data_IF_836797739683
#
_entry.id   IF_836797739683
#
_cell.length_a   1.000
_cell.length_b   1.000
_cell.length_c   1.000
_cell.angle_alpha   90.00
_cell.angle_beta   90.00
_cell.angle_gamma   90.00
#
_symmetry.space_group_name_H-M   'P 1'
#
loop_
_entity.id
_entity.type
_entity.pdbx_description
1 polymer ?
#
# COMPACT_ATOMS: atom_id res chain seq x y z
N UNK A 1 -8.23 32.79 -2.50
CA UNK A 1 -9.30 31.81 -3.17
C UNK A 1 -9.77 30.73 -2.70
N UNK A 2 -10.81 30.47 -2.08
CA UNK A 2 -11.37 29.10 -1.27
C UNK A 2 -12.13 28.72 -2.68
N UNK A 3 -11.38 27.62 -2.89
CA UNK A 3 -11.82 27.08 -4.20
C UNK A 3 -12.94 25.78 -3.28
N UNK A 4 -14.17 26.15 -2.96
CA UNK A 4 -15.24 25.54 -2.79
C UNK A 4 -15.59 23.96 -3.15
N UNK A 5 -14.61 22.59 -2.78
CA UNK A 5 -14.59 21.38 -3.63
C UNK A 5 -15.89 21.14 -3.91
N UNK A 6 -16.44 20.74 -5.05
CA UNK A 6 -17.86 19.93 -5.52
C UNK A 6 -17.75 18.92 -4.48
N UNK A 7 -19.25 18.26 -4.53
CA UNK A 7 -19.00 17.35 -3.89
C UNK A 7 -18.63 15.92 -4.70
N UNK A 8 -18.79 16.33 -5.70
CA UNK A 8 -17.82 15.13 -6.95
C UNK A 8 -16.26 15.21 -6.47
N UNK A 9 -15.67 16.19 -6.51
CA UNK A 9 -14.44 16.27 -6.35
C UNK A 9 -14.15 16.07 -5.28
N UNK A 10 -14.69 16.09 -4.12
CA UNK A 10 -14.60 15.04 -2.72
C UNK A 10 -14.16 14.08 -3.08
N UNK A 11 -15.51 13.38 -3.69
CA UNK A 11 -15.64 11.85 -3.68
C UNK A 11 -13.96 11.42 -4.48
N UNK A 12 -14.10 12.26 -5.42
CA UNK A 12 -12.94 11.73 -6.64
C UNK A 12 -11.86 11.72 -6.18
N UNK A 13 -11.19 12.34 -5.14
CA UNK A 13 -10.14 12.94 -3.87
C UNK A 13 -10.34 11.91 -3.05
N UNK A 14 -10.86 11.04 -2.43
CA UNK A 14 -11.54 10.25 -1.87
C UNK A 14 -11.20 9.13 -2.60
N UNK A 15 -11.29 8.41 -3.33
CA UNK A 15 -10.79 7.12 -4.88
C UNK A 15 -9.65 7.50 -4.28
N UNK A 16 -9.00 8.75 -5.02
CA UNK A 16 -7.56 8.58 -5.27
C UNK A 16 -6.93 8.52 -4.15
N UNK A 17 -7.37 9.08 -2.81
CA UNK A 17 -6.66 8.70 -1.91
C UNK A 17 -6.52 7.27 -1.36
N UNK A 18 -7.82 7.19 -1.67
CA UNK A 18 -8.17 5.06 -1.04
C UNK A 18 -7.14 4.54 -1.83
N UNK A 19 -6.41 4.71 -3.34
CA UNK A 19 -6.09 4.36 -4.35
C UNK A 19 -4.43 4.00 -4.18
N UNK A 20 -3.80 5.58 -3.38
CA UNK A 20 -2.73 5.43 -2.86
C UNK A 20 -2.86 4.53 -1.90
N UNK A 21 -3.40 4.87 -0.63
CA UNK A 21 -3.50 3.98 0.83
C UNK A 21 -3.58 2.76 1.12
N UNK A 22 -4.38 1.98 -0.05
CA UNK A 22 -5.15 0.97 -0.50
C UNK A 22 -3.77 0.06 -1.06
N UNK A 23 -2.55 -0.45 -0.74
CA UNK A 23 -1.42 -1.23 -1.45
C UNK A 23 -1.47 -2.30 -1.56
N UNK A 24 -1.11 -3.46 -1.66
CA UNK A 24 -0.66 -5.28 -2.11
C UNK A 24 -0.94 -5.30 -0.32
N UNK A 25 -0.14 -4.99 0.15
CA UNK A 25 -0.11 -4.78 1.45
C UNK A 25 -1.46 -5.15 2.46
N UNK A 26 -2.44 -3.95 2.78
CA UNK A 26 -3.49 -3.58 2.73
C UNK A 26 -4.79 -4.83 2.31
N UNK A 27 -4.55 -5.43 0.80
CA UNK A 27 -5.04 -6.45 0.49
C UNK A 27 -4.68 -7.96 0.98
N UNK A 28 -3.73 -8.29 1.40
CA UNK A 28 -2.93 -9.13 1.28
C UNK A 28 -2.93 -9.62 2.78
N UNK A 29 -2.42 -8.89 3.84
CA UNK A 29 -2.10 -8.99 4.86
C UNK A 29 -3.68 -9.24 5.74
N UNK A 30 -4.54 -8.57 5.70
CA UNK A 30 -5.94 -8.70 6.59
C UNK A 30 -6.21 -9.99 6.49
N UNK A 31 -6.42 -10.83 5.61
CA UNK A 31 -6.79 -12.53 5.79
C UNK A 31 -5.80 -12.98 6.28
N UNK A 32 -4.48 -12.71 6.04
CA UNK A 32 -3.42 -13.41 6.65
C UNK A 32 -3.37 -13.16 8.42
N UNK A 33 -3.38 -11.94 8.43
CA UNK A 33 -3.47 -12.07 10.21
C UNK A 33 -4.59 -11.94 10.89
N UNK A 34 -5.82 -12.34 10.12
CA UNK A 34 -7.10 -13.00 10.72
C UNK A 34 -7.21 -14.24 10.77
N UNK A 35 -6.12 -15.38 9.86
CA UNK A 35 -5.93 -16.54 9.85
C UNK A 35 -5.22 -16.91 11.24
N UNK A 36 -4.02 -15.75 11.50
CA UNK A 36 -3.11 -16.08 12.28
C UNK A 36 -3.92 -15.66 14.17
N UNK A 37 -4.49 -14.47 14.01
CA UNK A 37 -5.25 -14.03 15.17
C UNK A 37 -6.23 -15.60 15.77
N UNK A 38 -6.53 -16.17 15.07
CA UNK A 38 -7.62 -17.27 15.77
C UNK A 38 -8.94 -16.33 16.53
N UNK A 39 -9.34 -16.45 17.58
CA UNK A 39 -10.39 -16.24 18.42
C UNK A 39 -9.90 -14.63 18.77
N UNK A 40 -8.73 -13.99 17.99
CA UNK A 40 -8.96 -12.91 18.58
C UNK A 40 -8.67 -11.78 17.43
N UNK A 41 -9.54 -12.03 16.38
CA UNK A 41 -9.81 -11.22 15.23
C UNK A 41 -10.18 -10.48 15.33
N UNK A 42 -11.02 -9.94 16.51
CA UNK A 42 -11.59 -8.59 16.76
C UNK A 42 -10.26 -7.52 17.57
N UNK A 43 -9.40 -8.20 17.99
CA UNK A 43 -8.54 -7.54 18.41
C UNK A 43 -7.21 -7.14 17.53
N UNK A 44 -6.68 -8.21 16.85
CA UNK A 44 -6.07 -8.04 15.48
C UNK A 44 -6.75 -6.96 14.16
N UNK A 45 -8.02 -6.87 14.20
CA UNK A 45 -8.85 -6.08 13.38
C UNK A 45 -8.41 -4.60 13.86
N UNK A 46 -8.57 -4.34 15.31
CA UNK A 46 -8.54 -3.00 15.53
C UNK A 46 -6.93 -2.38 15.46
N UNK A 47 -6.12 -3.67 15.97
CA UNK A 47 -4.65 -3.23 15.67
C UNK A 47 -4.52 -2.84 14.09
N UNK A 48 -4.57 -3.37 13.20
CA UNK A 48 -4.83 -3.28 11.81
C UNK A 48 -5.27 -2.02 11.47
N UNK A 49 -6.30 -1.63 12.16
CA UNK A 49 -7.06 -0.62 11.84
C UNK A 49 -6.34 1.05 11.94
N UNK A 50 -6.43 1.04 13.04
CA UNK A 50 -5.07 1.99 14.20
C UNK A 50 -4.08 2.40 12.94
N UNK A 51 -3.17 0.95 12.78
CA UNK A 51 -1.48 1.20 12.31
C UNK A 51 -1.90 1.54 10.96
N UNK A 52 -2.66 0.85 9.79
CA UNK A 52 -2.75 0.56 8.61
C UNK A 52 -3.82 1.55 7.94
N UNK A 53 -4.27 2.38 8.86
CA UNK A 53 -5.32 3.52 8.18
C UNK A 53 -5.51 4.70 9.27
N UNK A 54 -5.57 4.57 10.33
CA UNK A 54 -5.75 5.73 11.50
C UNK A 54 -4.24 6.08 11.60
N UNK A 55 -3.17 5.86 11.25
CA UNK A 55 -1.51 6.63 11.24
C UNK A 55 -1.50 7.63 10.08
N UNK A 56 -1.97 6.86 8.42
CA UNK A 56 -1.65 6.99 7.59
C UNK A 56 -2.96 8.49 7.58
N UNK A 57 -4.32 8.71 7.74
CA UNK A 57 -5.25 9.12 7.64
C UNK A 57 -4.23 10.40 8.13
N UNK A 58 -4.36 9.83 9.82
CA UNK A 58 -3.85 11.31 10.85
C UNK A 58 -2.40 11.70 10.44
N UNK A 59 -1.37 11.52 9.27
CA UNK A 59 -0.24 11.84 8.46
C UNK A 59 -0.80 12.89 7.41
N UNK A 60 -1.76 12.16 6.80
CA UNK A 60 -2.42 13.18 5.70
C UNK A 60 -3.07 14.27 6.39
N UNK A 61 -3.70 14.50 7.55
CA UNK A 61 -4.04 15.39 7.71
C UNK A 61 -3.39 16.47 8.29
N UNK A 62 -2.22 15.82 9.26
CA UNK A 62 -0.96 16.73 9.62
C UNK A 62 -0.11 17.12 8.11
N UNK A 63 0.32 16.63 7.30
CA UNK A 63 0.54 17.25 5.79
C UNK A 63 -0.33 18.36 5.01
N UNK A 64 -1.68 18.17 5.31
CA UNK A 64 -2.65 19.25 4.76
C UNK A 64 -2.74 20.84 5.50
N UNK A 65 -2.19 20.33 7.26
CA UNK A 65 -2.60 21.18 7.93
C UNK A 65 -1.17 22.36 8.29
N UNK A 66 0.29 21.55 7.83
CA UNK A 66 1.31 22.19 7.38
C UNK A 66 1.74 22.81 6.12
N UNK A 67 0.47 22.38 5.23
CA UNK A 67 0.74 22.78 4.06
C UNK A 67 1.95 22.89 2.90
N UNK A 68 3.14 21.75 3.36
CA UNK A 68 4.37 21.37 2.80
C UNK A 68 4.48 19.94 2.61
N UNK A 69 5.97 19.85 2.38
CA UNK A 69 6.43 18.51 1.82
C UNK A 69 6.68 17.93 3.13
N UNK A 70 7.35 16.85 3.26
CA UNK A 70 8.29 15.72 4.06
C UNK A 70 9.21 17.21 5.01
N UNK A 71 9.87 17.91 4.33
CA UNK A 71 10.35 19.12 4.99
C UNK A 71 9.76 20.17 5.76
N UNK A 72 8.49 20.18 5.37
CA UNK A 72 7.87 21.19 6.17
C UNK A 72 7.37 20.42 7.59
N UNK A 73 7.12 19.37 7.62
CA UNK A 73 6.88 17.97 8.50
C UNK A 73 7.79 17.83 9.46
N UNK A 74 9.49 18.03 8.86
CA UNK A 74 10.63 18.11 9.91
C UNK A 74 11.29 19.43 10.27
N UNK A 75 10.75 20.36 10.16
CA UNK A 75 10.76 21.80 10.44
C UNK A 75 11.34 21.72 12.09
N UNK A 76 10.33 21.16 13.14
CA UNK A 76 10.51 21.20 14.34
C UNK A 76 11.46 20.63 14.61
N UNK A 77 11.68 19.26 14.26
CA UNK A 77 12.96 18.56 14.41
C UNK A 77 14.30 18.91 14.28
N UNK A 78 14.47 20.04 13.35
CA UNK A 78 15.77 20.79 12.84
C UNK A 78 15.86 20.02 11.71
N UNK A 79 17.17 20.93 10.38
CA UNK A 79 16.88 20.15 9.50
C UNK A 79 17.77 19.02 8.98
N UNK A 80 18.78 19.00 9.89
CA UNK A 80 19.61 17.54 10.27
C UNK A 80 18.54 16.54 10.09
N UNK A 81 18.26 16.32 11.15
CA UNK A 81 17.27 15.01 11.81
C UNK A 81 16.12 15.13 10.82
N UNK A 82 15.24 16.23 10.08
CA UNK A 82 14.56 16.14 8.81
C UNK A 82 15.37 15.12 7.97
N UNK A 83 16.34 15.62 7.60
CA UNK A 83 17.02 15.23 6.48
C UNK A 83 17.41 13.70 6.63
N UNK A 84 17.82 13.45 7.86
CA UNK A 84 18.19 11.76 8.18
C UNK A 84 16.76 11.21 8.09
N UNK A 85 15.67 11.53 8.75
CA UNK A 85 14.59 10.84 8.48
C UNK A 85 14.20 10.60 7.43
N UNK A 86 13.99 11.44 6.04
CA UNK A 86 13.88 11.56 5.06
C UNK A 86 14.26 10.70 4.33
N UNK A 87 15.72 10.18 4.20
CA UNK A 87 16.78 9.70 3.87
C UNK A 87 16.29 8.12 3.96
N UNK A 88 16.14 8.10 5.74
CA UNK A 88 15.88 6.92 6.52
C UNK A 88 14.77 6.17 5.46
N UNK A 89 13.24 7.42 5.65
CA UNK A 89 12.30 6.50 5.04
C UNK A 89 12.54 6.16 3.82
N UNK A 90 12.89 7.35 2.56
CA UNK A 90 13.11 6.69 1.01
C UNK A 90 13.61 5.92 1.06
N UNK A 91 15.25 5.03 1.55
CA UNK A 91 15.67 4.11 1.72
C UNK A 91 14.49 2.90 2.15
N UNK A 92 13.94 3.31 3.18
CA UNK A 92 13.14 1.89 3.31
C UNK A 92 12.21 1.70 2.24
N UNK A 93 10.90 2.37 1.97
CA UNK A 93 10.30 2.79 1.13
C UNK A 93 10.81 2.14 -0.08
N UNK A 94 11.64 2.71 -0.77
CA UNK A 94 12.19 2.30 -2.15
C UNK A 94 13.29 1.14 -1.77
N UNK A 95 14.25 0.79 -2.00
CA UNK A 95 15.36 -0.29 -2.32
C UNK A 95 15.61 -1.69 -1.20
N UNK A 96 15.10 -1.20 -0.02
CA UNK A 96 15.99 -1.93 1.06
C UNK A 96 14.68 -2.54 1.94
N UNK A 97 13.82 -2.50 1.36
CA UNK A 97 12.13 -3.22 2.85
C UNK A 97 10.73 -3.20 2.08
N UNK A 98 10.61 -2.21 1.48
CA UNK A 98 8.99 -1.85 0.88
C UNK A 98 9.02 -2.76 -0.48
N UNK A 99 10.14 -2.06 -1.20
CA UNK A 99 9.95 -2.73 -2.75
C UNK A 99 10.05 -4.02 -3.09
N UNK A 100 11.57 -4.76 -2.27
CA UNK A 100 12.20 -6.29 -2.42
C UNK A 100 10.71 -6.92 -1.60
N UNK A 101 10.03 -6.34 -0.54
CA UNK A 101 8.73 -7.14 0.34
C UNK A 101 7.87 -7.35 -0.85
N UNK A 102 7.76 -6.60 -1.40
CA UNK A 102 6.28 -6.53 -2.04
C UNK A 102 6.38 -7.63 -3.49
N UNK A 103 7.75 -7.82 -4.06
CA UNK A 103 8.21 -8.84 -4.65
C UNK A 103 7.98 -10.44 -4.18
N UNK A 104 8.21 -10.14 -3.24
CA UNK A 104 8.70 -11.68 -2.40
C UNK A 104 7.08 -12.21 -2.00
N UNK A 105 6.14 -11.00 -1.98
CA UNK A 105 4.70 -11.52 -1.14
C UNK A 105 3.99 -12.03 -2.45
N UNK A 106 3.75 -11.16 -3.47
CA UNK A 106 3.52 -11.49 -4.69
C UNK A 106 3.95 -12.69 -5.80
N UNK A 107 5.18 -12.98 -5.31
CA UNK A 107 5.56 -14.52 -5.37
C UNK A 107 4.67 -15.60 -4.65
N UNK A 108 4.97 -15.62 -3.28
CA UNK A 108 4.43 -16.36 -2.62
C UNK A 108 2.93 -16.50 -2.46
N UNK A 109 2.22 -15.35 -2.74
CA UNK A 109 0.72 -15.68 -2.70
C UNK A 109 0.27 -16.18 -4.38
N UNK A 110 1.27 -15.17 -5.31
CA UNK A 110 0.99 -15.83 -7.00
C UNK A 110 1.45 -17.32 -7.75
N UNK A 111 2.98 -17.36 -7.21
CA UNK A 111 3.07 -18.53 -8.18
C UNK A 111 4.03 -19.26 -7.10
N UNK A 112 3.74 -19.31 -5.80
CA UNK A 112 4.52 -20.24 -4.96
C UNK A 112 3.72 -21.31 -5.10
N UNK A 113 2.41 -21.28 -4.95
CA UNK A 113 1.71 -22.87 -4.85
C UNK A 113 2.29 -23.71 -6.27
N UNK A 114 2.32 -22.62 -7.38
CA UNK A 114 1.73 -23.24 -8.54
C UNK A 114 3.49 -23.91 -8.91
N UNK A 115 4.90 -23.19 -8.53
CA UNK A 115 5.73 -23.91 -8.93
C UNK A 115 6.73 -24.65 -7.83
N UNK A 116 6.15 -24.58 -6.62
CA UNK A 116 6.98 -24.89 -5.45
C UNK A 116 7.58 -23.89 -4.79
N UNK A 117 8.59 -23.87 -3.67
CA UNK A 117 9.05 -23.01 -2.93
C UNK A 117 10.63 -23.33 -3.32
N UNK A 118 11.47 -23.28 -4.56
CA UNK A 118 12.61 -23.24 -4.74
C UNK A 118 13.02 -21.97 -4.85
N UNK A 119 14.35 -21.93 -5.00
CA UNK A 119 15.04 -20.48 -4.66
C UNK A 119 15.56 -19.93 -6.30
N UNK A 120 15.41 -20.85 -7.43
CA UNK A 120 15.70 -20.93 -8.68
C UNK A 120 14.24 -19.81 -9.20
N UNK A 121 12.70 -20.16 -8.96
CA UNK A 121 11.54 -19.54 -9.73
C UNK A 121 11.69 -17.97 -8.67
N UNK A 122 12.08 -18.18 -7.47
CA UNK A 122 12.19 -16.68 -6.90
C UNK A 122 12.70 -15.96 -7.42
N UNK A 123 13.77 -16.41 -7.60
CA UNK A 123 14.98 -15.40 -8.40
C UNK A 123 14.67 -15.06 -10.08
N UNK A 124 14.33 -15.87 -11.16
CA UNK A 124 13.52 -15.80 -12.14
C UNK A 124 12.26 -14.97 -11.56
N UNK A 125 11.21 -14.77 -10.79
CA UNK A 125 10.26 -14.23 -10.91
C UNK A 125 11.10 -12.34 -10.49
N UNK A 126 11.74 -12.94 -9.43
CA UNK A 126 12.35 -11.22 -8.69
C UNK A 126 13.01 -10.36 -10.19
N UNK A 127 13.89 -11.33 -11.05
CA UNK A 127 14.53 -10.51 -12.00
C UNK A 127 13.13 -10.11 -13.07
N UNK A 128 12.59 -10.49 -13.41
CA UNK A 128 11.06 -10.06 -14.27
C UNK A 128 10.49 -8.82 -13.43
N UNK A 129 10.11 -9.46 -12.17
CA UNK A 129 9.08 -8.63 -11.57
C UNK A 129 10.07 -6.77 -11.12
N UNK A 130 11.29 -6.97 -11.09
CA UNK A 130 12.25 -5.47 -11.29
C UNK A 130 12.48 -5.43 -12.21
N UNK A 131 12.33 -6.06 -13.53
CA UNK A 131 12.74 -5.44 -15.28
C UNK A 131 11.27 -4.52 -15.28
N UNK A 132 10.23 -5.41 -15.22
CA UNK A 132 9.01 -4.53 -14.97
C UNK A 132 8.55 -3.14 -14.76
N UNK A 133 9.08 -3.58 -13.18
CA UNK A 133 9.34 -1.86 -12.40
C UNK A 133 10.41 -1.22 -12.99
N UNK A 134 11.36 -1.41 -13.61
CA UNK A 134 11.93 -0.45 -14.01
C UNK A 134 11.57 0.27 -15.39
N UNK A 135 11.04 -0.57 -16.39
CA UNK A 135 10.49 -0.38 -17.52
C UNK A 135 9.48 0.75 -17.05
N UNK A 136 8.49 0.22 -16.34
CA UNK A 136 7.22 1.29 -15.60
C UNK A 136 7.82 2.78 -15.32
N UNK A 137 8.94 2.52 -14.62
CA UNK A 137 9.63 3.66 -13.67
C UNK A 137 10.16 4.80 -14.66
N UNK A 138 10.31 4.78 -15.91
CA UNK A 138 11.25 5.16 -16.76
C UNK A 138 10.20 5.81 -17.86
N UNK A 139 9.26 5.65 -17.22
CA UNK A 139 7.68 6.46 -18.30
C UNK A 139 6.26 6.78 -17.15
N UNK A 140 7.17 7.48 -15.79
CA UNK A 140 6.48 8.41 -14.90
C UNK A 140 5.18 9.55 -15.45
N UNK A 141 5.33 9.85 -16.17
CA UNK A 141 4.41 10.36 -17.14
C UNK A 141 3.11 10.31 -17.19
N UNK A 142 2.65 8.65 -17.77
CA UNK A 142 1.86 8.09 -17.76
C UNK A 142 1.07 7.56 -16.23
N UNK A 143 2.07 7.17 -15.20
CA UNK A 143 1.96 6.77 -13.93
C UNK A 143 0.94 7.08 -12.81
N UNK A 144 0.78 8.40 -12.73
CA UNK A 144 -0.07 9.41 -11.98
C UNK A 144 -1.52 9.01 -12.53
N UNK A 145 -1.59 9.28 -14.32
CA UNK A 145 -2.89 9.04 -14.77
C UNK A 145 -3.38 7.26 -14.68
N UNK A 146 -2.32 6.48 -15.01
CA UNK A 146 -2.75 4.82 -14.79
C UNK A 146 -2.89 4.34 -13.25
N UNK A 147 -2.06 4.90 -12.38
CA UNK A 147 -2.56 4.44 -10.90
C UNK A 147 -3.64 4.83 -10.89
N UNK A 148 -3.85 6.05 -10.62
CA UNK A 148 -5.46 6.54 -9.96
C UNK A 148 -6.49 6.17 -10.71
N UNK A 149 -6.55 6.56 -12.12
CA UNK A 149 -7.64 6.01 -12.81
C UNK A 149 -7.98 4.30 -13.04
N UNK A 150 -6.73 3.41 -13.25
CA UNK A 150 -6.77 2.18 -13.24
C UNK A 150 -6.67 1.11 -12.18
N UNK A 151 -5.67 1.82 -11.26
CA UNK A 151 -5.63 0.69 -9.92
C UNK A 151 -6.72 1.43 -8.98
N UNK A 152 -7.21 1.76 -8.75
CA UNK A 152 -8.32 2.60 -8.14
C UNK A 152 -9.38 1.30 -7.90
N UNK A 153 -9.87 1.22 -9.37
CA UNK A 153 -11.02 0.51 -9.75
C UNK A 153 -10.65 -1.04 -9.33
N UNK A 154 -9.77 -1.81 -9.80
CA UNK A 154 -9.29 -3.20 -9.91
C UNK A 154 -9.30 -3.54 -8.44
N UNK A 155 -8.48 -2.31 -7.34
CA UNK A 155 -8.30 -2.73 -6.29
C UNK A 155 -9.68 -3.00 -5.21
N UNK A 156 -10.65 -2.09 -5.51
CA UNK A 156 -11.72 -2.54 -5.29
C UNK A 156 -12.34 -3.16 -5.54
N UNK A 157 -12.43 -3.70 -6.87
CA UNK A 157 -13.02 -4.93 -7.67
C UNK A 157 -12.42 -6.69 -6.46
N UNK A 158 -10.81 -6.41 -6.70
CA UNK A 158 -10.27 -7.25 -5.89
C UNK A 158 -10.82 -7.39 -4.20
N UNK A 159 -11.07 -6.62 -3.71
CA UNK A 159 -11.74 -6.43 -1.97
C UNK A 159 -12.94 -6.90 -1.88
N UNK A 160 -13.26 -6.38 -3.15
CA UNK A 160 -15.16 -7.08 -2.97
C UNK A 160 -14.85 -8.17 -3.56
N UNK A 161 -13.94 -8.87 -4.42
CA UNK A 161 -14.03 -10.65 -4.36
C UNK A 161 -13.62 -11.33 -3.56
N UNK A 162 -12.87 -10.64 -2.94
CA UNK A 162 -12.28 -11.45 -1.28
C UNK A 162 -13.40 -11.69 -0.44
N UNK A 163 -14.32 -9.90 -0.25
CA UNK A 163 -15.28 -10.25 0.53
C UNK A 163 -16.10 -10.98 0.19
N UNK A 164 -16.32 -11.27 -1.06
CA UNK A 164 -17.48 -12.42 -1.58
C UNK A 164 -17.42 -13.56 -0.85
N UNK A 165 -15.51 -13.86 -1.49
CA UNK A 165 -15.29 -14.99 -1.20
C UNK A 165 -14.70 -15.72 0.08
N UNK A 166 -15.16 -14.82 1.03
CA UNK A 166 -14.88 -14.95 2.76
C UNK A 166 -16.28 -15.23 3.69
N UNK A 167 -17.35 -14.98 2.73
CA UNK A 167 -19.05 -15.25 3.28
C UNK A 167 -19.04 -16.43 2.42
N UNK A 168 -18.80 -16.55 1.39
CA UNK A 168 -19.55 -17.79 0.40
C UNK A 168 -18.68 -18.85 1.18
N UNK A 169 -17.55 -18.74 1.17
CA UNK A 169 -16.87 -19.87 1.82
C UNK A 169 -15.81 -19.42 2.99
N UNK A 170 -16.42 -19.50 3.60
CA UNK A 170 -15.73 -19.14 4.97
C UNK A 170 -14.56 -20.07 5.31
N UNK A 171 -13.22 -19.96 5.06
CA UNK A 171 -12.31 -20.85 5.78
C UNK A 171 -12.71 -21.32 6.89
N UNK A 172 -13.29 -21.93 7.34
CA UNK A 172 -13.76 -22.67 9.01
C UNK A 172 -13.40 -23.38 9.50
N UNK A 173 -13.20 -23.51 10.87
CA UNK A 173 -13.69 -23.02 11.73
C UNK A 173 -12.77 -21.74 11.70
#
# INVERSE_FOLDING_TARGET
MTHQLKSRDIIALGFMTFALFVGAGNIIFPPMVGLQAGEHVWTAAIGFLITAVGLPVLTVVALAKVGGGVDSLSTPIGKVAGLLLATVCYLAVGPLFATPRTATVSFEVGIAPLTGDSAMPLLIYSVVYFAIVILVSLYPGKLRATVGRFMAPWKLRALGIRYVAAVCWPAGP
#
